data_IF_133913636345
#
_entry.id   IF_133913636345
#
_cell.length_a   1.000
_cell.length_b   1.000
_cell.length_c   1.000
_cell.angle_alpha   90.00
_cell.angle_beta   90.00
_cell.angle_gamma   90.00
#
_symmetry.space_group_name_H-M   'P 1'
#
loop_
_entity.id
_entity.type
_entity.pdbx_description
1 polymer ?
#
# COMPACT_ATOMS: atom_id res chain seq x y z
N UNK A 1 -2.45 28.28 20.44
CA UNK A 1 -3.07 26.79 20.55
C UNK A 1 -1.89 25.76 20.14
N UNK A 2 -1.67 24.85 20.97
CA UNK A 2 -0.37 24.69 21.42
C UNK A 2 -0.34 23.62 20.18
N UNK A 3 0.87 23.32 19.88
CA UNK A 3 1.21 22.69 18.53
C UNK A 3 1.69 21.08 19.51
N UNK A 4 1.55 20.26 18.59
CA UNK A 4 1.49 19.06 19.03
C UNK A 4 3.48 19.17 19.46
N UNK A 5 4.07 18.08 20.82
CA UNK A 5 5.33 18.56 20.90
C UNK A 5 5.80 17.52 19.82
N UNK A 6 6.54 17.46 19.24
CA UNK A 6 7.16 17.31 17.79
C UNK A 6 7.74 16.00 18.00
N UNK A 7 7.61 15.44 18.83
CA UNK A 7 8.50 13.88 19.54
C UNK A 7 6.87 13.37 19.34
N UNK A 8 6.24 13.50 19.61
CA UNK A 8 5.09 12.66 19.61
C UNK A 8 4.57 12.35 18.16
N UNK A 9 4.61 13.55 17.56
CA UNK A 9 4.20 13.79 16.14
C UNK A 9 4.61 12.45 15.52
N UNK A 10 5.94 12.67 15.96
CA UNK A 10 7.43 12.37 15.12
C UNK A 10 7.23 10.84 14.90
N UNK A 11 6.71 10.59 16.38
CA UNK A 11 6.54 8.43 16.85
C UNK A 11 5.12 8.25 16.20
N UNK A 12 4.04 8.70 15.87
CA UNK A 12 2.65 8.90 15.36
C UNK A 12 2.98 8.14 14.19
N UNK A 13 4.11 9.11 13.40
CA UNK A 13 3.92 8.95 11.97
C UNK A 13 5.25 7.78 11.53
N UNK A 14 5.91 7.37 12.69
CA UNK A 14 7.15 6.90 12.49
C UNK A 14 6.17 5.09 12.90
N UNK A 15 5.78 4.88 14.01
CA UNK A 15 4.78 3.80 14.45
C UNK A 15 4.52 2.76 13.32
N UNK A 16 4.17 3.02 12.26
CA UNK A 16 3.34 1.96 10.97
C UNK A 16 5.01 1.49 10.64
N UNK A 17 5.97 2.53 10.39
CA UNK A 17 7.44 1.60 9.99
C UNK A 17 7.83 1.37 10.74
N UNK A 18 7.98 1.49 12.03
CA UNK A 18 8.28 0.52 13.32
C UNK A 18 7.63 -0.91 13.09
N UNK A 19 6.62 -0.83 13.29
CA UNK A 19 5.88 -2.74 13.14
C UNK A 19 5.97 -3.25 12.08
N UNK A 20 6.43 -2.83 10.89
CA UNK A 20 6.52 -3.29 9.76
C UNK A 20 7.85 -3.44 9.60
N UNK A 21 8.92 -2.55 9.81
CA UNK A 21 10.58 -3.43 9.89
C UNK A 21 9.99 -4.39 11.11
N UNK A 22 9.87 -4.34 12.39
CA UNK A 22 9.46 -5.19 13.22
C UNK A 22 8.97 -6.78 12.82
N UNK A 23 8.46 -6.66 12.05
CA UNK A 23 7.79 -8.04 10.87
C UNK A 23 8.68 -8.39 10.25
N UNK A 24 9.26 -7.93 9.23
CA UNK A 24 10.53 -7.57 8.26
C UNK A 24 11.78 -8.73 9.14
N UNK A 25 12.01 -8.31 9.86
CA UNK A 25 12.84 -8.72 10.87
C UNK A 25 12.97 -9.67 11.28
N UNK A 26 11.66 -10.11 11.92
CA UNK A 26 10.93 -11.16 12.72
C UNK A 26 11.03 -12.49 11.05
N UNK A 27 10.45 -12.10 10.41
CA UNK A 27 10.51 -12.98 9.44
C UNK A 27 11.80 -13.65 8.77
N UNK A 28 12.96 -13.02 9.09
CA UNK A 28 14.44 -13.29 8.79
C UNK A 28 14.82 -13.57 9.67
N UNK A 29 14.66 -13.59 11.07
CA UNK A 29 15.13 -13.66 12.33
C UNK A 29 14.85 -15.45 12.84
N UNK A 30 13.39 -15.28 12.68
CA UNK A 30 12.30 -16.73 13.65
C UNK A 30 12.35 -17.43 12.53
N UNK A 31 12.31 -18.76 12.35
CA UNK A 31 11.44 -19.74 11.69
C UNK A 31 10.06 -19.62 12.17
N UNK A 32 8.88 -19.55 10.35
CA UNK A 32 7.86 -19.23 10.76
C UNK A 32 6.56 -20.44 11.70
N UNK A 33 7.37 -21.24 12.60
CA UNK A 33 6.74 -22.09 13.15
C UNK A 33 6.73 -21.55 14.55
N UNK A 34 6.83 -20.48 15.12
CA UNK A 34 6.57 -19.77 16.44
C UNK A 34 5.66 -18.94 16.20
N UNK A 35 4.29 -19.50 17.44
CA UNK A 35 3.38 -18.06 17.39
C UNK A 35 3.76 -17.14 17.18
N UNK A 36 4.94 -16.91 17.93
CA UNK A 36 5.46 -15.19 17.92
C UNK A 36 5.60 -15.21 17.02
N UNK A 37 6.04 -15.35 16.18
CA UNK A 37 6.51 -15.26 14.47
C UNK A 37 5.28 -14.67 13.95
N UNK A 38 4.37 -15.44 14.23
CA UNK A 38 2.50 -15.52 13.57
C UNK A 38 1.90 -14.01 14.41
N UNK A 39 2.03 -13.74 15.32
CA UNK A 39 1.33 -12.35 16.38
C UNK A 39 1.94 -11.19 15.54
N UNK A 40 3.40 -11.86 15.46
CA UNK A 40 4.29 -10.47 15.26
C UNK A 40 4.13 -10.10 13.29
N UNK A 41 4.37 -11.11 12.77
CA UNK A 41 3.77 -10.69 11.32
C UNK A 41 2.69 -10.31 11.01
N UNK A 42 1.01 -10.21 11.94
CA UNK A 42 -0.10 -10.10 11.68
C UNK A 42 0.01 -8.40 11.93
N UNK A 43 1.04 -8.66 12.96
CA UNK A 43 0.98 -7.32 13.56
C UNK A 43 1.86 -5.57 12.56
N UNK A 44 2.50 -6.38 11.63
CA UNK A 44 3.57 -5.51 11.15
C UNK A 44 3.30 -5.87 9.78
N UNK A 45 2.03 -6.54 9.52
CA UNK A 45 1.14 -6.69 7.97
C UNK A 45 0.80 -4.71 7.69
N UNK A 46 1.53 -4.85 6.71
CA UNK A 46 0.84 -3.20 6.12
C UNK A 46 -0.43 -2.47 6.61
N UNK A 47 -1.66 -3.34 6.67
CA UNK A 47 -2.72 -2.91 5.92
C UNK A 47 -3.11 -2.48 8.02
N UNK A 48 -2.66 -3.44 8.91
CA UNK A 48 -2.59 -4.25 10.27
C UNK A 48 -1.85 -2.77 10.90
N UNK A 49 -0.60 -2.87 10.49
CA UNK A 49 0.25 -1.56 11.16
C UNK A 49 -0.33 -0.30 10.77
N UNK A 50 -0.64 0.36 9.61
CA UNK A 50 -1.63 1.39 9.21
C UNK A 50 -2.78 1.60 10.20
N UNK A 51 -3.47 0.39 10.70
CA UNK A 51 -5.04 0.80 11.63
C UNK A 51 -4.67 0.94 12.77
N UNK A 52 -3.28 0.53 13.22
CA UNK A 52 -2.86 0.58 14.23
C UNK A 52 -2.27 1.94 14.68
N UNK A 53 -1.80 2.17 13.79
CA UNK A 53 -1.30 3.90 13.51
C UNK A 53 -2.61 4.69 13.47
N UNK A 54 -3.69 4.84 12.60
CA UNK A 54 -4.36 5.67 12.75
C UNK A 54 -5.23 5.77 13.81
N UNK A 55 -5.45 4.34 14.72
CA UNK A 55 -6.52 4.49 15.84
C UNK A 55 -5.63 5.23 17.11
N UNK A 56 -4.04 4.86 16.90
CA UNK A 56 -2.98 5.67 17.65
C UNK A 56 -3.01 7.32 17.56
N UNK A 57 -3.15 7.73 16.41
CA UNK A 57 -3.26 9.24 15.84
C UNK A 57 -3.74 9.51 16.29
N UNK A 58 -5.42 9.01 16.17
CA UNK A 58 -6.69 9.68 16.98
C UNK A 58 -6.82 10.04 18.27
N UNK A 59 -6.26 9.00 19.23
CA UNK A 59 -5.79 9.24 20.54
C UNK A 59 -5.09 10.16 20.78
N UNK A 60 -3.39 10.43 20.13
CA UNK A 60 -2.06 11.27 20.54
C UNK A 60 -2.07 12.45 19.65
N UNK A 61 -3.18 12.74 18.88
CA UNK A 61 -3.31 13.95 17.91
C UNK A 61 -4.45 14.37 17.93
N UNK A 62 -5.58 13.39 18.04
CA UNK A 62 -6.90 14.14 18.45
C UNK A 62 -7.11 14.17 20.03
N UNK A 63 -7.45 13.30 20.34
CA UNK A 63 -7.82 13.87 22.12
C UNK A 63 -7.16 14.42 22.72
N UNK A 64 -5.60 13.66 22.88
CA UNK A 64 -4.79 14.57 23.91
C UNK A 64 -4.42 16.18 23.21
N UNK A 65 -5.03 16.75 22.38
CA UNK A 65 -5.11 17.80 21.87
C UNK A 65 -6.48 18.34 21.81
N UNK A 66 -7.53 18.26 22.57
CA UNK A 66 -8.46 18.45 22.63
C UNK A 66 -9.74 19.12 21.12
N UNK A 67 -9.09 18.01 20.60
CA UNK A 67 -9.84 17.91 19.33
C UNK A 67 -11.34 17.48 19.80
N UNK A 68 -12.35 17.71 19.35
CA UNK A 68 -13.73 17.31 19.25
C UNK A 68 -14.24 16.29 18.24
N UNK A 69 -15.17 15.08 18.37
CA UNK A 69 -15.06 13.68 18.34
C UNK A 69 -15.75 14.51 16.66
N UNK A 70 -16.19 15.43 16.62
CA UNK A 70 -16.93 16.01 15.22
C UNK A 70 -15.88 16.63 14.31
N UNK A 71 -14.66 17.13 14.97
CA UNK A 71 -13.73 17.53 13.96
C UNK A 71 -12.80 16.42 13.75
N UNK A 72 -12.70 15.39 14.21
CA UNK A 72 -11.84 14.29 13.86
C UNK A 72 -12.68 13.30 12.47
N UNK A 73 -14.33 13.38 12.96
CA UNK A 73 -15.18 12.65 12.21
C UNK A 73 -14.69 13.83 10.63
N UNK A 74 -14.65 15.11 10.58
CA UNK A 74 -14.81 16.19 9.82
C UNK A 74 -13.06 15.87 8.85
N UNK A 75 -11.80 15.71 9.49
CA UNK A 75 -11.08 15.21 8.85
C UNK A 75 -11.28 13.88 8.01
N UNK A 76 -11.66 12.98 8.68
CA UNK A 76 -11.75 11.40 8.26
C UNK A 76 -12.69 11.74 6.98
N UNK A 77 -13.40 12.55 6.70
CA UNK A 77 -14.85 13.04 5.32
C UNK A 77 -13.69 13.57 4.65
N UNK A 78 -12.99 14.77 5.02
CA UNK A 78 -12.29 15.64 4.19
C UNK A 78 -10.87 14.53 3.30
N UNK A 79 -10.66 13.43 4.15
CA UNK A 79 -9.59 12.37 3.52
C UNK A 79 -10.07 11.50 1.92
N UNK A 80 -11.83 11.13 2.72
CA UNK A 80 -12.13 10.36 1.70
C UNK A 80 -12.69 10.80 0.10
N UNK A 81 -12.55 12.22 -0.12
CA UNK A 81 -12.71 12.98 -1.60
C UNK A 81 -11.41 12.50 -2.30
N UNK A 82 -10.17 12.58 -1.62
CA UNK A 82 -8.63 12.26 -2.25
C UNK A 82 -8.35 10.86 -2.53
N UNK A 83 -9.05 9.94 -1.61
CA UNK A 83 -9.09 9.06 -1.48
C UNK A 83 -10.06 7.93 -2.42
N UNK A 84 -11.26 8.74 -2.68
CA UNK A 84 -11.71 7.94 -3.74
C UNK A 84 -11.72 8.18 -5.31
N UNK A 85 -10.80 8.91 -5.59
CA UNK A 85 -10.33 9.16 -7.53
C UNK A 85 -9.21 7.67 -6.95
N UNK A 86 -8.02 8.07 -6.00
CA UNK A 86 -6.90 6.77 -6.08
C UNK A 86 -8.04 4.82 -6.33
N UNK A 87 -8.41 5.12 -5.12
CA UNK A 87 -9.57 3.65 -4.84
C UNK A 87 -10.29 3.16 -6.59
N UNK A 88 -10.59 4.29 -7.08
CA UNK A 88 -11.55 3.58 -8.53
C UNK A 88 -10.69 3.45 -10.10
N UNK A 89 -9.29 4.00 -9.56
CA UNK A 89 -8.13 3.91 -10.59
C UNK A 89 -7.51 2.18 -10.08
N UNK A 90 -7.00 1.88 -8.60
CA UNK A 90 -6.69 0.82 -8.26
C UNK A 90 -7.87 -0.16 -8.83
N UNK A 91 -9.01 0.04 -8.53
CA UNK A 91 -9.99 -1.04 -8.38
C UNK A 91 -10.17 -1.24 -10.33
N UNK A 92 -10.50 0.00 -11.14
CA UNK A 92 -10.46 -0.05 -12.39
C UNK A 92 -9.20 -1.21 -13.06
N UNK A 93 -7.85 -0.62 -12.57
CA UNK A 93 -6.43 -1.29 -13.03
C UNK A 93 -6.19 -2.91 -12.43
N UNK A 94 -6.77 -3.03 -11.03
CA UNK A 94 -7.32 -4.50 -10.79
C UNK A 94 -8.14 -4.94 -11.96
N UNK A 95 -9.43 -4.85 -11.95
CA UNK A 95 -10.41 -5.65 -12.81
C UNK A 95 -9.74 -5.71 -14.24
N UNK A 96 -9.17 -4.92 -14.83
CA UNK A 96 -8.10 -4.52 -16.14
C UNK A 96 -7.21 -5.56 -16.23
N UNK A 97 -6.31 -5.89 -15.24
CA UNK A 97 -5.23 -7.16 -15.14
C UNK A 97 -5.92 -8.27 -15.02
N UNK A 98 -7.04 -8.88 -13.86
CA UNK A 98 -8.02 -9.80 -13.87
C UNK A 98 -8.50 -10.28 -15.90
N UNK A 99 -9.08 -9.09 -16.11
CA UNK A 99 -9.57 -9.43 -17.55
C UNK A 99 -8.45 -9.76 -18.29
N UNK A 100 -7.04 -9.08 -18.67
CA UNK A 100 -5.92 -9.88 -18.81
C UNK A 100 -5.47 -11.19 -19.04
N UNK A 101 -5.32 -11.35 -17.35
CA UNK A 101 -5.03 -12.51 -17.35
C UNK A 101 -5.91 -14.23 -17.65
N UNK A 102 -7.46 -13.41 -17.27
CA UNK A 102 -8.14 -14.65 -17.62
C UNK A 102 -8.55 -14.30 -18.98
N UNK A 103 -8.85 -13.49 -19.97
CA UNK A 103 -8.36 -13.85 -21.35
C UNK A 103 -6.83 -14.54 -21.95
N UNK A 104 -5.87 -14.91 -21.17
CA UNK A 104 -5.11 -15.82 -21.64
C UNK A 104 -4.38 -14.84 -22.41
N UNK A 105 -4.33 -14.00 -22.86
CA UNK A 105 -3.19 -12.91 -23.74
C UNK A 105 -2.02 -12.86 -22.66
N UNK A 106 -1.78 -12.60 -21.58
CA UNK A 106 -0.61 -12.95 -20.62
C UNK A 106 0.48 -14.21 -21.48
N UNK A 107 -0.32 -15.12 -21.51
CA UNK A 107 0.37 -16.37 -21.35
C UNK A 107 0.71 -16.57 -22.42
N UNK A 108 0.36 -16.07 -23.80
CA UNK A 108 0.25 -15.79 -25.34
C UNK A 108 1.56 -15.27 -25.38
N UNK A 109 1.39 -13.88 -24.90
CA UNK A 109 2.50 -12.96 -24.81
C UNK A 109 3.52 -13.21 -24.57
N UNK A 110 3.90 -13.79 -23.49
CA UNK A 110 5.08 -14.86 -22.83
C UNK A 110 5.37 -15.92 -23.35
N UNK A 111 4.65 -16.69 -23.99
CA UNK A 111 5.29 -17.70 -24.86
C UNK A 111 5.53 -17.01 -26.36
N UNK A 112 4.75 -16.20 -26.85
CA UNK A 112 5.58 -15.69 -28.18
C UNK A 112 7.09 -14.82 -27.69
N UNK A 113 7.23 -14.08 -26.52
CA UNK A 113 8.36 -13.92 -25.89
C UNK A 113 9.56 -14.70 -25.83
N UNK A 114 9.36 -15.97 -25.12
CA UNK A 114 10.31 -17.28 -25.34
C UNK A 114 10.95 -17.56 -26.70
N UNK A 115 9.74 -17.47 -27.80
CA UNK A 115 10.54 -17.95 -29.25
C UNK A 115 11.09 -16.43 -29.76
N UNK A 116 11.06 -15.44 -29.15
CA UNK A 116 11.37 -14.19 -29.50
C UNK A 116 13.26 -14.12 -29.02
N UNK A 117 13.97 -14.07 -29.48
CA UNK A 117 15.16 -13.60 -28.76
C UNK A 117 15.69 -12.44 -28.10
N UNK A 118 14.53 -11.54 -27.57
CA UNK A 118 14.35 -10.47 -27.45
C UNK A 118 14.71 -10.58 -25.84
N UNK A 119 15.28 -9.48 -24.96
CA UNK A 119 15.56 -10.01 -23.18
C UNK A 119 14.59 -9.70 -22.93
N UNK A 120 13.90 -10.73 -21.90
CA UNK A 120 12.88 -10.94 -21.11
C UNK A 120 12.71 -9.57 -20.21
N UNK A 121 13.73 -8.98 -19.41
CA UNK A 121 13.56 -7.30 -19.19
C UNK A 121 12.95 -6.60 -20.23
N UNK A 122 13.34 -6.37 -21.33
CA UNK A 122 13.43 -5.59 -22.14
C UNK A 122 11.64 -4.86 -22.71
N UNK A 123 11.27 -6.62 -22.64
CA UNK A 123 9.91 -6.75 -23.02
C UNK A 123 8.58 -6.11 -21.67
N UNK A 124 9.33 -6.97 -20.55
CA UNK A 124 8.31 -6.36 -19.43
C UNK A 124 8.42 -4.75 -19.31
N UNK A 125 9.72 -4.09 -19.72
CA UNK A 125 9.73 -2.87 -19.09
C UNK A 125 8.71 -2.12 -20.39
N UNK A 126 9.06 -2.75 -21.76
CA UNK A 126 8.24 -1.94 -22.61
C UNK A 126 6.41 -2.06 -22.38
N UNK A 127 6.29 -3.11 -21.83
CA UNK A 127 4.73 -3.17 -21.27
C UNK A 127 4.25 -2.41 -20.35
N UNK A 128 5.93 -2.75 -19.30
CA UNK A 128 4.73 -1.49 -18.51
C UNK A 128 4.97 0.03 -18.81
N UNK A 129 5.78 0.35 -19.52
CA UNK A 129 5.60 1.57 -20.32
C UNK A 129 4.89 2.32 -21.13
N UNK A 130 4.45 1.13 -21.92
CA UNK A 130 2.95 1.34 -22.30
C UNK A 130 2.03 1.76 -21.71
N UNK A 131 1.27 0.81 -21.10
CA UNK A 131 0.75 1.04 -19.87
C UNK A 131 0.59 2.14 -18.74
N UNK A 132 2.05 2.63 -18.98
CA UNK A 132 2.13 3.76 -17.72
C UNK A 132 1.38 5.27 -18.86
N UNK A 133 2.18 4.98 -20.27
CA UNK A 133 1.76 5.47 -21.12
C UNK A 133 -0.05 6.27 -21.45
N UNK A 134 -0.43 4.84 -21.64
CA UNK A 134 -2.26 4.71 -21.34
C UNK A 134 -2.99 4.92 -20.34
N UNK A 135 -2.33 5.09 -19.02
CA UNK A 135 -3.26 5.25 -18.21
C UNK A 135 -2.60 6.48 -17.27
N UNK A 136 -1.01 7.22 -17.70
CA UNK A 136 -1.17 8.89 -17.22
C UNK A 136 -0.51 8.80 -15.93
N UNK A 137 -0.90 8.08 -15.07
CA UNK A 137 -0.39 8.02 -13.46
C UNK A 137 0.71 6.79 -13.13
N UNK A 138 1.49 7.08 -12.72
CA UNK A 138 2.52 6.34 -12.23
C UNK A 138 1.98 4.95 -11.12
N UNK A 139 0.81 5.53 -10.56
CA UNK A 139 0.47 4.93 -9.38
C UNK A 139 -0.68 3.57 -10.06
N UNK A 140 -1.48 4.19 -11.04
CA UNK A 140 -2.07 3.30 -12.02
C UNK A 140 -1.30 1.89 -12.70
N UNK A 141 -0.15 2.48 -13.27
CA UNK A 141 0.69 1.60 -14.09
C UNK A 141 1.85 0.63 -13.11
N UNK A 142 1.35 0.88 -11.85
CA UNK A 142 2.18 0.20 -10.89
C UNK A 142 1.61 -1.28 -10.47
N UNK A 143 0.16 -1.11 -10.20
CA UNK A 143 -1.09 -2.01 -10.22
C UNK A 143 -1.14 -2.96 -11.59
N UNK A 144 -0.55 -2.88 -12.39
CA UNK A 144 -0.88 -3.20 -13.55
C UNK A 144 -0.26 -4.28 -14.43
N UNK A 145 1.12 -3.71 -14.20
CA UNK A 145 2.29 -4.18 -14.20
C UNK A 145 3.15 -5.20 -12.97
#
# INVERSE_FOLDING_TARGET
KELPSFWNTLFTILLPVFLMLGASIAEVALNKTSQLAQVLHFIGDPIVALLIATIYSFFSLGYAKGFSKDKVLQFTNDCLGPIANILLVIGAGGAFNKVLLDSGIGTTIADMAKESHISPILLGWGIAALIRIATGSATVSMMTA
#
